data_IF_188501739176
#
_entry.id   IF_188501739176
#
_cell.length_a   1.000
_cell.length_b   1.000
_cell.length_c   1.000
_cell.angle_alpha   90.00
_cell.angle_beta   90.00
_cell.angle_gamma   90.00
#
_symmetry.space_group_name_H-M   'P 1'
#
loop_
_entity.id
_entity.type
_entity.pdbx_description
1 polymer ?
#
# COMPACT_ATOMS: atom_id res chain seq x y z
N UNK A 1 -0.13 -16.96 2.20
CA UNK A 1 -0.42 -15.59 2.62
C UNK A 1 0.70 -14.54 2.18
N UNK A 2 1.57 -14.53 1.73
CA UNK A 2 2.52 -13.48 1.65
C UNK A 2 2.21 -13.36 0.34
N UNK A 3 1.65 -14.86 -0.97
CA UNK A 3 1.61 -13.99 -2.01
C UNK A 3 0.36 -13.11 -2.19
N UNK A 4 -1.18 -13.83 -1.52
CA UNK A 4 -1.98 -12.86 -1.31
C UNK A 4 -1.61 -11.23 -1.11
N UNK A 5 -1.17 -11.09 -0.10
CA UNK A 5 -0.56 -9.65 0.24
C UNK A 5 0.14 -9.26 -0.36
N UNK A 6 1.34 -9.60 -0.89
CA UNK A 6 1.69 -9.01 -2.13
C UNK A 6 1.04 -8.83 -3.20
N UNK A 7 0.70 -9.45 -3.62
CA UNK A 7 -0.95 -8.79 -4.87
C UNK A 7 -1.55 -8.08 -4.44
N UNK A 8 -2.04 -7.80 -3.26
CA UNK A 8 -2.73 -6.53 -3.10
C UNK A 8 -2.58 -5.67 -3.17
N UNK A 9 -0.82 -5.31 -2.08
CA UNK A 9 0.11 -4.40 -2.53
C UNK A 9 0.49 -3.84 -4.03
N UNK A 10 0.51 -4.77 -4.63
CA UNK A 10 0.83 -4.52 -6.59
C UNK A 10 -0.69 -3.87 -6.65
N UNK A 11 -1.90 -4.10 -6.51
CA UNK A 11 -3.25 -3.73 -7.12
C UNK A 11 -2.81 -2.18 -6.40
N UNK A 12 -2.63 -2.09 -5.56
CA UNK A 12 -2.87 -0.46 -4.67
C UNK A 12 -1.64 0.15 -5.02
N UNK A 13 -0.50 -0.29 -5.99
CA UNK A 13 0.53 0.77 -6.73
C UNK A 13 -0.33 0.92 -8.13
N UNK A 14 -1.26 0.39 -8.61
CA UNK A 14 -1.45 0.78 -10.12
C UNK A 14 -2.55 2.10 -9.85
N UNK A 15 -3.18 2.11 -8.39
CA UNK A 15 -3.51 4.05 -8.19
C UNK A 15 -4.60 3.64 -9.09
N UNK A 16 -5.75 2.65 -9.31
CA UNK A 16 -7.03 2.49 -9.14
C UNK A 16 -8.41 2.86 -8.47
N UNK A 17 -8.92 3.81 -8.91
CA UNK A 17 -10.22 4.45 -7.78
C UNK A 17 -11.04 3.06 -7.14
N UNK A 18 -11.60 2.14 -8.35
CA UNK A 18 -11.87 1.23 -7.46
C UNK A 18 -10.81 0.38 -6.02
N UNK A 19 -9.80 -0.26 -6.70
CA UNK A 19 -9.12 -0.26 -5.73
C UNK A 19 -8.70 0.28 -4.71
N UNK A 20 -8.46 1.52 -4.67
CA UNK A 20 -8.39 2.33 -3.50
C UNK A 20 -10.06 2.35 -2.45
N UNK A 21 -10.95 2.47 -3.25
CA UNK A 21 -12.38 2.14 -2.23
C UNK A 21 -12.17 0.99 -1.88
N UNK A 22 -11.78 -0.19 -2.70
CA UNK A 22 -11.98 -1.58 -1.82
C UNK A 22 -11.08 -2.06 -1.19
N UNK A 23 -9.87 -1.43 -1.47
CA UNK A 23 -8.94 -2.22 -0.33
C UNK A 23 -8.54 -1.55 0.98
N UNK A 24 -8.75 0.45 0.73
CA UNK A 24 -8.25 1.08 1.61
C UNK A 24 -9.59 0.84 2.77
N UNK A 25 -9.02 1.31 4.12
CA UNK A 25 -9.99 0.83 5.18
C UNK A 25 -10.37 2.21 4.86
N UNK A 26 -11.58 2.39 5.74
CA UNK A 26 -12.28 3.81 6.17
C UNK A 26 -11.08 4.77 7.22
N UNK A 27 -10.49 3.93 8.17
CA UNK A 27 -9.48 4.64 9.14
C UNK A 27 -8.39 4.53 8.33
N UNK A 28 -7.95 4.50 7.09
CA UNK A 28 -6.73 4.12 6.64
C UNK A 28 -5.90 5.46 6.75
N UNK A 29 -4.42 5.72 6.99
CA UNK A 29 -3.71 6.81 7.14
C UNK A 29 -2.26 6.49 6.54
N UNK A 30 -1.79 6.77 6.06
CA UNK A 30 -0.22 6.93 5.18
C UNK A 30 0.59 7.96 5.51
N UNK A 31 1.48 7.97 6.11
CA UNK A 31 3.16 8.94 5.86
C UNK A 31 3.74 8.44 4.76
N UNK A 32 3.96 9.31 3.60
CA UNK A 32 4.77 9.35 2.51
C UNK A 32 5.47 9.53 2.82
N UNK A 33 6.99 9.52 1.49
CA UNK A 33 7.98 9.81 1.60
C UNK A 33 8.94 11.03 1.95
N UNK A 34 7.58 11.77 1.63
CA UNK A 34 8.28 13.66 1.99
C UNK A 34 7.39 13.88 2.88
N UNK A 35 6.91 13.22 3.95
CA UNK A 35 6.74 13.28 5.42
C UNK A 35 5.22 14.19 5.17
N UNK A 36 4.31 14.01 4.00
CA UNK A 36 3.07 14.36 3.72
C UNK A 36 2.10 13.37 4.67
N UNK A 37 0.86 13.49 5.22
CA UNK A 37 0.26 12.36 5.51
C UNK A 37 -1.26 12.49 4.81
N UNK A 38 -1.71 11.30 4.48
CA UNK A 38 -2.90 10.93 3.35
C UNK A 38 -3.82 10.10 4.41
N UNK A 39 -5.18 10.15 3.94
CA UNK A 39 -6.25 9.68 4.19
C UNK A 39 -6.95 8.93 3.31
N UNK A 40 -7.45 8.01 3.13
CA UNK A 40 -8.90 7.38 2.16
C UNK A 40 -9.32 9.03 1.39
N UNK A 41 -9.93 9.54 2.22
CA UNK A 41 -10.60 10.27 1.19
C UNK A 41 -9.68 11.05 0.30
N UNK A 42 -8.02 11.55 0.98
CA UNK A 42 -7.50 12.55 0.19
C UNK A 42 -6.63 11.29 -1.21
N UNK A 43 -6.48 10.65 -0.54
CA UNK A 43 -6.01 9.59 -1.78
C UNK A 43 -7.16 9.25 -2.63
N UNK A 44 -8.71 9.28 -2.68
CA UNK A 44 -9.17 9.18 -3.57
C UNK A 44 -9.38 10.60 -3.74
N UNK A 45 -8.91 11.62 -3.81
CA UNK A 45 -9.46 13.11 -4.18
C UNK A 45 -8.23 13.11 -4.78
N UNK A 46 -6.95 12.51 -4.87
CA UNK A 46 -5.44 12.93 -5.65
C UNK A 46 -5.59 12.45 -6.88
N UNK A 47 -7.15 11.21 -7.37
CA UNK A 47 -6.92 9.79 -8.44
C UNK A 47 -6.95 10.87 -9.56
N UNK A 48 -6.57 10.80 -11.00
CA UNK A 48 -6.94 11.73 -12.01
C UNK A 48 -8.17 10.46 -12.55
N UNK A 49 -9.24 10.99 -12.59
CA UNK A 49 -9.89 10.00 -13.65
C UNK A 49 -9.22 8.97 -14.56
N UNK A 50 -9.66 7.82 -15.04
CA UNK A 50 -9.43 6.70 -15.66
C UNK A 50 -7.85 6.45 -16.15
N UNK A 51 -7.28 7.01 -15.26
CA UNK A 51 -5.74 7.11 -15.15
C UNK A 51 -4.99 5.98 -14.37
N UNK A 52 -4.35 4.78 -14.63
CA UNK A 52 -3.65 3.64 -14.62
C UNK A 52 -2.43 4.17 -14.22
N UNK A 53 -1.65 3.91 -12.96
CA UNK A 53 -0.18 4.00 -13.13
C UNK A 53 0.59 2.44 -13.54
N UNK A 54 1.35 2.42 -14.38
CA UNK A 54 1.72 1.03 -15.35
C UNK A 54 3.13 0.90 -15.19
N UNK A 55 4.07 1.79 -15.03
CA UNK A 55 5.54 2.00 -14.63
C UNK A 55 5.25 1.81 -12.80
N UNK A 56 5.38 0.53 -12.54
CA UNK A 56 5.68 -0.23 -10.86
C UNK A 56 7.21 -0.10 -10.14
N UNK A 57 6.86 0.10 -9.47
CA UNK A 57 8.71 0.09 -9.05
C UNK A 57 8.97 -1.29 -8.51
N UNK A 58 10.11 -1.50 -8.36
CA UNK A 58 10.61 -2.99 -8.51
C UNK A 58 10.03 -3.09 -6.79
N UNK A 59 9.76 -4.31 -6.50
CA UNK A 59 9.47 -4.68 -4.80
C UNK A 59 10.89 -5.48 -4.29
N UNK A 60 11.79 -5.38 -3.49
CA UNK A 60 12.53 -5.76 -3.10
C UNK A 60 12.16 -6.62 -1.38
N UNK A 61 12.38 -7.68 -1.27
CA UNK A 61 12.99 -8.06 0.16
C UNK A 61 11.42 -8.39 0.89
N UNK A 62 10.16 -8.74 0.32
CA UNK A 62 9.11 -8.38 0.99
C UNK A 62 9.35 -9.63 1.54
N UNK A 63 8.36 -9.53 2.74
CA UNK A 63 8.25 -10.24 3.70
C UNK A 63 6.83 -9.61 4.55
N UNK A 64 6.35 -10.46 5.18
CA UNK A 64 4.64 -10.36 6.44
C UNK A 64 5.34 -11.12 7.79
N UNK A 65 4.64 -10.70 8.49
CA UNK A 65 4.83 -11.02 10.25
C UNK A 65 3.26 -11.00 10.35
N UNK A 66 2.73 -12.26 11.14
CA UNK A 66 1.42 -12.37 11.41
C UNK A 66 1.40 -11.77 12.62
N UNK A 67 1.14 -10.32 12.90
CA UNK A 67 0.71 -9.89 14.26
C UNK A 67 -0.01 -10.04 14.89
N UNK A 68 -1.68 -10.58 14.19
CA UNK A 68 -2.81 -11.86 14.92
C UNK A 68 -3.13 -12.61 13.59
N UNK A 69 -4.07 -12.70 14.48
CA UNK A 69 -5.35 -13.91 13.31
C UNK A 69 -5.95 -12.58 12.73
N UNK A 70 -5.96 -11.39 12.48
CA UNK A 70 -6.88 -10.18 11.66
C UNK A 70 -5.98 -9.18 11.06
N UNK A 71 -4.65 -9.23 11.94
CA UNK A 71 -3.38 -8.01 11.26
C UNK A 71 -1.96 -8.80 10.92
N UNK A 72 -1.89 -8.30 9.56
CA UNK A 72 -0.72 -8.45 9.15
C UNK A 72 0.33 -7.57 8.85
N UNK A 73 1.39 -7.68 8.81
CA UNK A 73 2.71 -6.35 8.92
C UNK A 73 3.42 -6.90 7.26
N UNK A 74 3.10 -5.95 6.51
CA UNK A 74 4.23 -6.26 5.25
C UNK A 74 5.17 -5.51 5.58
N UNK A 75 7.00 -5.91 4.94
CA UNK A 75 8.18 -4.71 4.87
C UNK A 75 8.54 -5.18 3.77
N UNK A 76 8.56 -4.63 3.20
CA UNK A 76 9.33 -4.41 1.52
C UNK A 76 10.26 -2.95 1.14
N UNK A 77 11.48 -2.95 0.36
CA UNK A 77 11.90 -2.29 -0.48
C UNK A 77 11.11 -1.68 -1.61
N UNK A 78 10.95 -0.55 -2.09
CA UNK A 78 10.66 0.07 -4.08
C UNK A 78 12.03 0.28 -4.12
N UNK A 79 12.22 0.39 -5.53
CA UNK A 79 13.30 0.80 -6.73
C UNK A 79 12.41 0.94 -7.29
N UNK A 80 12.35 2.68 -7.83
CA UNK A 80 11.71 3.24 -9.29
C UNK A 80 12.38 3.56 -10.22
N UNK A 81 11.33 3.53 -11.13
CA UNK A 81 12.64 3.51 -12.25
C UNK A 81 13.87 4.61 -12.35
N UNK A 82 13.58 5.68 -11.44
CA UNK A 82 14.55 6.76 -11.67
C UNK A 82 15.80 6.48 -10.45
N UNK A 83 15.41 4.93 -10.26
CA UNK A 83 16.26 4.48 -9.23
C UNK A 83 16.21 5.06 -7.39
N UNK A 84 15.29 5.62 -7.20
CA UNK A 84 14.86 6.57 -6.12
C UNK A 84 15.01 5.01 -5.13
N UNK A 85 15.29 4.79 -3.90
CA UNK A 85 14.41 3.90 -3.13
C UNK A 85 13.72 4.23 -1.69
N UNK A 86 13.09 3.32 -1.35
CA UNK A 86 12.16 3.88 -0.08
C UNK A 86 12.06 2.36 0.74
N UNK A 87 12.07 2.13 1.69
CA UNK A 87 11.61 1.53 3.22
C UNK A 87 10.12 1.47 3.04
N UNK A 88 9.52 0.42 2.78
CA UNK A 88 7.72 0.18 2.99
C UNK A 88 7.34 -0.71 4.25
N UNK A 89 6.12 -0.23 4.79
CA UNK A 89 5.78 -0.73 5.62
C UNK A 89 3.85 -0.51 5.76
N UNK A 90 3.58 -1.73 5.92
CA UNK A 90 2.29 -1.74 5.51
C UNK A 90 1.26 -2.32 6.92
N UNK A 91 0.39 -2.23 7.39
CA UNK A 91 -0.64 -3.08 8.48
C UNK A 91 -2.17 -3.50 7.53
N UNK A 92 -2.12 -4.00 7.55
CA UNK A 92 -3.23 -5.23 7.04
C UNK A 92 -4.65 -5.55 7.43
N UNK A 93 -5.52 -5.27 7.58
CA UNK A 93 -6.38 -5.50 8.73
C UNK A 93 -7.55 -6.57 8.19
N UNK A 94 -7.82 -7.66 8.51
CA UNK A 94 -9.31 -8.73 7.79
C UNK A 94 -10.58 -8.27 8.55
N UNK A 95 -11.33 -7.92 7.84
CA UNK A 95 -12.74 -8.02 8.42
C UNK A 95 -13.92 -8.14 7.00
N UNK A 96 -14.90 -9.26 7.89
CA UNK A 96 -15.41 -9.94 7.03
C UNK A 96 -14.96 -10.73 5.54
N UNK A 97 -13.46 -11.22 5.88
CA UNK A 97 -13.34 -12.33 5.14
C UNK A 97 -12.43 -11.43 3.85
N UNK A 98 -12.36 -10.42 3.92
CA UNK A 98 -11.50 -9.16 3.38
C UNK A 98 -10.41 -8.30 4.16
N UNK A 99 -9.28 -8.16 3.24
CA UNK A 99 -7.98 -7.75 4.11
C UNK A 99 -8.06 -6.06 3.39
N UNK A 100 -8.10 -5.43 4.17
CA UNK A 100 -8.04 -3.88 4.13
C UNK A 100 -6.95 -3.41 4.77
N UNK A 101 -5.98 -2.40 3.72
CA UNK A 101 -4.88 -1.51 4.08
C UNK A 101 -5.33 -0.50 5.14
N UNK A 102 -4.67 -0.07 6.40
CA UNK A 102 -5.15 0.81 7.54
C UNK A 102 -3.70 1.66 7.78
N UNK A 103 -2.50 1.30 7.46
CA UNK A 103 -1.63 1.88 7.29
C UNK A 103 -0.75 1.96 6.41
N UNK A 104 0.35 3.06 6.41
CA UNK A 104 1.52 2.90 5.55
C UNK A 104 2.28 3.84 5.40
N UNK A 105 3.55 3.47 5.43
CA UNK A 105 4.93 4.92 5.70
C UNK A 105 5.79 4.23 4.91
N UNK A 106 6.35 4.78 3.69
CA UNK A 106 7.67 4.62 3.00
C UNK A 106 8.48 5.88 3.35
N UNK A 107 9.62 5.73 3.56
CA UNK A 107 11.03 6.04 3.96
C UNK A 107 12.09 6.03 2.50
N UNK A 108 12.23 7.49 2.13
CA UNK A 108 13.76 7.39 0.98
C UNK A 108 14.83 6.89 1.87
N UNK A 109 15.72 5.95 1.42
CA UNK A 109 16.80 5.71 1.97
C UNK A 109 17.77 5.85 0.77
#
# INVERSE_FOLDING_TARGET
MNEEIFALERRLMKRTRQDFEQLLADDFYEIGTSGKTYTKGIELDTLLENTVVTELPDILNFRIHELSATVIQALYDTVEFSGRRSHRSSLWRKTNDTWQLFFHQGTSF
#
